data_IF_658197070854
#
_entry.id   IF_658197070854
#
_cell.length_a   1.000
_cell.length_b   1.000
_cell.length_c   1.000
_cell.angle_alpha   90.00
_cell.angle_beta   90.00
_cell.angle_gamma   90.00
#
_symmetry.space_group_name_H-M   'P 1'
#
loop_
_entity.id
_entity.type
_entity.pdbx_description
1 polymer ?
#
# COMPACT_ATOMS: atom_id res chain seq x y z
N UNK A 1 -6.28 15.41 20.71
CA UNK A 1 -5.37 16.55 20.49
C UNK A 1 -5.44 17.43 21.43
N UNK A 2 -6.80 18.04 22.11
CA UNK A 2 -6.37 19.37 23.38
C UNK A 2 -5.51 19.01 24.23
N UNK A 3 -5.54 17.23 24.89
CA UNK A 3 -4.88 17.71 26.35
C UNK A 3 -3.13 17.16 25.61
N UNK A 4 -2.83 16.90 24.57
CA UNK A 4 -1.64 16.62 24.29
C UNK A 4 -0.90 17.90 24.10
N UNK A 5 -1.33 19.32 23.48
CA UNK A 5 -1.04 20.75 23.72
C UNK A 5 -0.97 21.00 24.80
N UNK A 6 -1.79 20.69 25.98
CA UNK A 6 -1.86 20.69 27.27
C UNK A 6 -0.75 20.66 28.04
N UNK A 7 -0.53 18.98 27.67
CA UNK A 7 0.89 18.94 28.60
C UNK A 7 2.17 19.15 28.22
N UNK A 8 2.35 19.53 26.90
CA UNK A 8 3.24 20.44 26.06
C UNK A 8 3.25 22.01 26.44
N UNK A 9 2.30 22.08 26.09
CA UNK A 9 2.48 24.05 27.36
C UNK A 9 2.57 23.74 29.51
N UNK A 10 2.52 22.48 29.38
CA UNK A 10 2.93 22.82 30.83
C UNK A 10 4.46 21.87 31.39
N UNK A 11 4.58 22.28 30.18
CA UNK A 11 6.35 21.69 30.83
C UNK A 11 6.75 22.77 29.53
N UNK A 12 6.79 23.52 28.95
CA UNK A 12 7.69 24.21 27.84
C UNK A 12 7.59 25.60 28.61
N UNK A 13 6.49 25.85 28.91
CA UNK A 13 6.26 27.44 30.29
C UNK A 13 7.28 27.52 31.49
N UNK A 14 7.12 26.78 32.66
CA UNK A 14 7.87 26.51 33.36
C UNK A 14 9.44 25.99 33.02
N UNK A 15 9.75 25.48 31.70
CA UNK A 15 11.40 25.66 31.31
C UNK A 15 11.65 27.35 31.24
N UNK A 16 10.62 27.74 30.59
CA UNK A 16 10.99 29.02 29.26
C UNK A 16 10.94 29.77 31.01
N UNK A 17 10.36 29.79 31.85
CA UNK A 17 9.86 31.07 32.91
C UNK A 17 11.82 30.58 33.78
N UNK A 18 12.07 29.47 34.00
CA UNK A 18 13.44 29.24 34.59
C UNK A 18 14.32 29.45 33.85
N UNK A 19 14.11 29.38 32.97
CA UNK A 19 15.62 29.78 31.60
C UNK A 19 15.28 31.51 31.33
N UNK A 20 14.13 32.08 31.75
CA UNK A 20 14.20 33.72 31.81
C UNK A 20 14.88 34.58 33.08
N UNK A 21 14.25 33.64 34.32
CA UNK A 21 15.00 34.39 35.72
C UNK A 21 16.65 33.62 36.06
N UNK A 22 17.16 32.68 35.48
CA UNK A 22 18.64 32.57 35.49
C UNK A 22 19.34 33.38 34.80
N UNK A 23 19.05 33.81 33.59
CA UNK A 23 19.34 34.61 32.89
C UNK A 23 19.34 36.21 32.64
N UNK A 24 18.23 36.66 33.86
CA UNK A 24 18.26 37.85 33.55
C UNK A 24 19.54 39.13 34.45
N UNK A 25 20.29 38.01 35.06
CA UNK A 25 21.59 39.10 35.34
C UNK A 25 22.48 39.07 34.50
N UNK A 26 22.72 38.54 32.89
CA UNK A 26 23.27 39.09 32.20
C UNK A 26 21.97 38.86 30.31
N UNK A 27 21.63 40.07 30.30
CA UNK A 27 21.34 40.26 28.81
C UNK A 27 21.42 40.12 27.80
N UNK A 28 23.15 39.97 27.35
CA UNK A 28 23.54 40.13 26.44
C UNK A 28 23.71 38.66 26.23
N UNK A 29 24.16 37.73 27.23
CA UNK A 29 24.27 36.26 27.14
C UNK A 29 23.12 35.64 27.04
N UNK A 30 21.77 36.10 26.76
CA UNK A 30 20.47 35.31 27.15
C UNK A 30 19.98 35.93 25.37
N UNK A 31 20.36 37.13 25.12
CA UNK A 31 19.69 37.26 23.67
C UNK A 31 20.96 36.95 22.43
N UNK A 32 21.93 35.98 22.61
CA UNK A 32 23.01 35.33 22.18
C UNK A 32 21.93 34.10 22.12
N UNK A 33 21.73 33.44 22.99
CA UNK A 33 20.98 31.77 23.21
C UNK A 33 19.79 32.25 22.62
N UNK A 34 19.17 32.90 22.84
CA UNK A 34 17.96 32.81 22.16
C UNK A 34 18.21 32.76 20.47
N UNK A 35 18.76 33.74 20.08
CA UNK A 35 19.24 34.00 18.89
C UNK A 35 19.71 32.52 18.53
N UNK A 36 20.54 31.89 19.17
CA UNK A 36 21.26 30.57 18.75
C UNK A 36 19.96 29.05 18.85
N UNK A 37 19.44 29.25 19.57
CA UNK A 37 18.44 28.25 19.97
C UNK A 37 17.47 28.56 18.83
N UNK A 38 16.50 30.09 18.48
CA UNK A 38 15.86 29.98 17.74
C UNK A 38 16.54 30.16 16.60
N UNK A 39 18.20 29.95 16.23
CA UNK A 39 18.54 29.28 14.72
C UNK A 39 18.37 28.02 14.27
N UNK A 40 18.21 27.23 15.98
CA UNK A 40 18.50 25.39 15.53
C UNK A 40 17.27 25.45 15.63
N UNK A 41 15.98 25.82 15.72
CA UNK A 41 14.65 25.82 15.68
C UNK A 41 14.36 26.00 14.25
N UNK A 42 14.76 26.82 14.23
CA UNK A 42 14.44 27.41 12.44
C UNK A 42 14.82 26.27 11.90
N UNK A 43 16.55 26.03 11.80
CA UNK A 43 16.71 24.94 10.67
C UNK A 43 16.11 23.70 11.17
N UNK A 44 15.68 23.12 12.16
CA UNK A 44 14.79 22.04 12.47
C UNK A 44 13.63 21.93 11.94
N UNK A 45 12.48 22.87 11.84
CA UNK A 45 11.41 23.38 11.17
C UNK A 45 11.38 23.22 9.74
N UNK A 46 12.68 24.01 9.12
CA UNK A 46 12.93 24.44 7.46
C UNK A 46 13.39 22.70 7.37
N UNK A 47 14.24 21.27 8.09
CA UNK A 47 14.51 20.43 7.94
C UNK A 47 13.04 19.55 8.02
N UNK A 48 12.22 19.61 8.69
CA UNK A 48 10.89 19.06 8.69
C UNK A 48 10.15 19.37 7.48
N UNK A 49 10.06 21.08 7.21
CA UNK A 49 8.93 21.41 5.97
C UNK A 49 9.67 20.62 5.06
N UNK A 50 11.11 20.53 4.13
CA UNK A 50 11.87 19.50 3.34
C UNK A 50 10.99 18.17 3.15
N UNK A 51 11.17 17.77 4.67
CA UNK A 51 10.65 16.40 4.67
C UNK A 51 9.32 15.76 4.15
N UNK A 52 8.33 17.20 4.66
CA UNK A 52 7.33 16.89 4.31
C UNK A 52 6.53 17.41 2.94
N UNK A 53 7.41 18.34 2.85
CA UNK A 53 7.43 18.37 1.03
C UNK A 53 7.61 17.33 -0.02
N UNK A 54 9.32 16.73 0.50
CA UNK A 54 9.12 15.15 -0.09
C UNK A 54 8.56 14.16 -0.09
N UNK A 55 7.89 13.81 1.11
CA UNK A 55 6.93 13.29 1.69
C UNK A 55 5.35 13.43 -0.03
N UNK A 56 4.98 15.13 0.20
CA UNK A 56 3.61 14.80 -0.79
C UNK A 56 4.49 15.19 -2.08
N UNK A 57 5.62 15.32 -2.31
CA UNK A 57 6.43 14.88 -3.97
C UNK A 57 5.71 13.03 -4.19
N UNK A 58 6.51 12.96 -3.38
CA UNK A 58 6.19 11.32 -3.55
C UNK A 58 5.18 10.61 -3.67
N UNK A 59 4.49 11.31 -2.93
CA UNK A 59 2.69 10.85 -3.38
C UNK A 59 2.16 10.67 -4.78
N UNK A 60 2.38 12.17 -5.14
CA UNK A 60 1.76 12.89 -5.81
C UNK A 60 2.40 12.06 -7.21
N UNK A 61 3.68 11.65 -7.07
CA UNK A 61 4.49 11.15 -8.88
C UNK A 61 4.33 9.90 -8.60
N UNK A 62 4.52 9.03 -7.51
CA UNK A 62 4.74 7.85 -7.54
C UNK A 62 3.64 7.04 -7.24
N UNK A 63 3.23 5.54 -7.52
CA UNK A 63 3.89 5.36 -8.96
C UNK A 63 3.98 6.24 -10.05
N UNK A 64 5.33 6.29 -11.14
CA UNK A 64 5.27 7.17 -12.13
C UNK A 64 3.93 6.61 -13.64
N UNK A 65 3.45 5.54 -13.21
CA UNK A 65 2.41 4.98 -14.08
C UNK A 65 1.13 5.31 -13.89
N UNK A 66 0.85 6.43 -14.64
CA UNK A 66 -1.16 6.63 -13.76
C UNK A 66 -1.83 6.17 -14.90
N UNK A 67 -1.89 5.30 -15.82
CA UNK A 67 -2.74 4.76 -16.41
C UNK A 67 -3.07 3.44 -16.26
N UNK A 68 -2.48 3.00 -14.77
CA UNK A 68 -3.60 1.98 -14.19
C UNK A 68 -3.14 0.91 -14.49
N UNK A 69 -1.83 0.71 -15.32
CA UNK A 69 -1.30 -0.78 -15.75
C UNK A 69 -1.46 -0.67 -17.16
N UNK A 70 -2.67 0.21 -18.04
CA UNK A 70 -3.52 -0.23 -19.31
C UNK A 70 -2.33 -0.08 -20.32
N UNK A 71 -1.32 0.94 -19.74
CA UNK A 71 0.14 1.07 -20.92
C UNK A 71 0.85 -0.19 -20.93
N UNK A 72 0.82 -1.53 -20.41
CA UNK A 72 1.08 -2.71 -20.15
C UNK A 72 0.65 -3.69 -21.18
N UNK A 73 -0.67 -3.24 -21.38
CA UNK A 73 -0.90 -3.98 -22.50
C UNK A 73 -0.17 -4.95 -23.26
N UNK A 74 0.40 -3.98 -24.38
CA UNK A 74 1.19 -4.37 -25.26
C UNK A 74 2.56 -5.31 -24.92
N UNK A 75 2.42 -5.43 -23.62
CA UNK A 75 3.65 -5.93 -22.93
C UNK A 75 2.63 -7.38 -22.61
N UNK A 76 1.63 -7.36 -21.66
CA UNK A 76 1.23 -8.51 -21.39
C UNK A 76 0.75 -9.42 -22.40
N UNK A 77 0.11 -9.26 -23.84
CA UNK A 77 0.07 -9.66 -25.09
C UNK A 77 1.37 -10.89 -25.52
N UNK A 78 2.76 -10.29 -25.28
CA UNK A 78 3.48 -10.43 -25.40
C UNK A 78 4.42 -11.68 -24.56
N UNK A 79 3.70 -11.52 -23.37
CA UNK A 79 3.69 -12.65 -22.31
C UNK A 79 2.57 -13.78 -22.19
N UNK A 80 1.59 -13.25 -22.89
CA UNK A 80 0.55 -14.19 -22.66
C UNK A 80 -0.02 -14.03 -21.63
N UNK A 81 -0.28 -12.95 -21.20
CA UNK A 81 -0.89 -12.29 -19.77
C UNK A 81 -2.23 -11.77 -20.44
N UNK A 82 -3.56 -12.04 -19.23
CA UNK A 82 -4.55 -11.08 -19.82
C UNK A 82 -4.48 -9.55 -19.76
N UNK A 83 -5.27 -9.23 -20.94
CA UNK A 83 -5.12 -7.45 -21.00
C UNK A 83 -5.99 -7.16 -19.96
N UNK A 84 -5.87 -5.68 -20.09
CA UNK A 84 -7.08 -5.12 -19.65
C UNK A 84 -7.62 -4.33 -19.96
N UNK A 85 -9.19 -4.91 -20.54
CA UNK A 85 -9.95 -4.40 -22.12
C UNK A 85 -11.13 -3.55 -21.43
N UNK A 86 -11.88 -2.97 -22.18
CA UNK A 86 -13.06 -2.37 -21.87
C UNK A 86 -14.17 -2.72 -20.66
N UNK A 87 -14.06 -3.90 -20.70
CA UNK A 87 -15.45 -4.30 -19.98
C UNK A 87 -14.80 -4.05 -18.26
N UNK A 88 -13.35 -4.02 -18.17
CA UNK A 88 -12.58 -3.48 -16.53
C UNK A 88 -13.17 -2.06 -15.85
N UNK A 89 -13.57 -2.27 -14.66
CA UNK A 89 -13.64 -1.14 -14.01
C UNK A 89 -12.30 -1.00 -12.60
N UNK A 90 -12.02 0.05 -12.92
CA UNK A 90 -10.68 0.37 -12.14
C UNK A 90 -11.31 0.68 -10.85
N UNK A 91 -11.23 0.20 -9.58
CA UNK A 91 -11.82 0.29 -8.15
C UNK A 91 -11.01 1.37 -7.66
N UNK A 92 -10.82 2.35 -7.75
CA UNK A 92 -9.80 3.64 -7.05
C UNK A 92 -10.03 3.34 -5.51
N UNK A 93 -11.17 3.20 -5.06
CA UNK A 93 -11.46 3.06 -3.58
C UNK A 93 -10.78 2.14 -2.70
N UNK A 94 -10.51 0.64 -4.05
CA UNK A 94 -10.01 0.06 -3.19
C UNK A 94 -8.37 -0.66 -3.50
N UNK A 95 -8.21 0.91 -4.27
CA UNK A 95 -6.77 0.46 -4.53
C UNK A 95 -5.64 1.80 -3.68
N UNK A 96 -4.63 1.16 -3.52
CA UNK A 96 -3.80 2.24 -2.55
C UNK A 96 -2.26 3.01 -3.36
N UNK A 97 -1.87 3.74 -3.19
CA UNK A 97 -0.55 4.35 -3.83
C UNK A 97 -0.01 3.41 -4.76
N UNK A 98 0.54 2.11 -4.30
CA UNK A 98 1.03 1.44 -5.12
C UNK A 98 0.39 -0.01 -5.66
N UNK A 99 -0.85 0.20 -5.77
CA UNK A 99 -1.53 -0.84 -5.86
C UNK A 99 -2.63 -0.53 -6.84
N UNK A 100 -3.02 -1.14 -7.79
CA UNK A 100 -4.11 -0.61 -8.58
C UNK A 100 -5.20 -2.34 -8.51
N UNK A 101 -6.21 -1.79 -8.10
CA UNK A 101 -7.26 -3.18 -8.35
C UNK A 101 -8.19 -2.95 -9.75
N UNK A 102 -8.48 -3.73 -10.46
CA UNK A 102 -9.41 -3.91 -11.60
C UNK A 102 -10.29 -4.95 -11.50
N UNK A 103 -11.87 -4.64 -11.37
CA UNK A 103 -13.21 -5.73 -11.88
C UNK A 103 -13.31 -5.86 -13.42
N UNK A 104 -13.69 -7.01 -13.57
CA UNK A 104 -14.50 -7.32 -14.59
C UNK A 104 -16.05 -7.10 -14.48
N UNK A 105 -16.98 -6.43 -15.10
CA UNK A 105 -18.31 -6.01 -14.75
C UNK A 105 -19.22 -7.14 -15.54
N UNK A 106 -18.65 -7.90 -16.13
CA UNK A 106 -18.95 -9.07 -17.07
C UNK A 106 -18.03 -9.73 -17.40
N UNK A 107 -18.01 -11.19 -16.72
CA UNK A 107 -16.92 -11.95 -17.10
C UNK A 107 -17.48 -13.52 -17.42
N UNK A 108 -17.26 -13.63 -18.84
CA UNK A 108 -17.48 -15.18 -19.36
C UNK A 108 -15.91 -16.12 -19.16
N UNK A 109 -15.01 -15.90 -19.14
CA UNK A 109 -14.13 -17.20 -19.07
C UNK A 109 -13.16 -17.21 -17.57
N UNK A 110 -14.52 -16.75 -16.83
CA UNK A 110 -14.07 -16.83 -15.28
C UNK A 110 -13.26 -16.04 -14.55
N UNK A 111 -12.46 -15.17 -15.39
CA UNK A 111 -11.46 -14.23 -15.09
C UNK A 111 -12.08 -12.87 -14.82
N UNK A 112 -12.25 -12.44 -13.27
CA UNK A 112 -13.59 -11.34 -12.58
C UNK A 112 -12.26 -10.12 -11.84
N UNK A 113 -10.93 -10.80 -11.55
CA UNK A 113 -10.19 -9.36 -11.34
C UNK A 113 -9.05 -9.64 -11.29
N UNK A 114 -8.02 -8.22 -11.11
CA UNK A 114 -6.73 -8.28 -11.51
C UNK A 114 -5.95 -7.19 -10.67
N UNK A 115 -4.89 -7.39 -10.02
CA UNK A 115 -4.40 -6.66 -9.36
C UNK A 115 -3.07 -6.15 -9.63
N UNK A 116 -2.25 -5.11 -10.22
CA UNK A 116 -1.98 -5.12 -10.20
C UNK A 116 -0.45 -4.07 -9.34
N UNK A 117 0.81 -4.20 -8.35
CA UNK A 117 1.40 -4.02 -7.98
C UNK A 117 2.83 -2.94 -8.69
N UNK A 118 2.90 -1.98 -7.88
CA UNK A 118 3.55 -1.64 -8.53
C UNK A 118 4.94 -0.87 -7.65
N UNK A 119 6.34 -0.80 -8.25
CA UNK A 119 7.32 -0.39 -7.28
C UNK A 119 7.41 0.99 -7.72
N UNK A 120 8.44 1.95 -7.74
CA UNK A 120 8.85 2.96 -7.88
C UNK A 120 8.85 3.62 -9.19
N UNK A 121 9.15 3.10 -10.72
CA UNK A 121 8.87 2.47 -12.22
C UNK A 121 8.13 1.86 -12.37
N UNK A 122 7.97 1.25 -12.16
CA UNK A 122 7.42 -0.32 -12.86
C UNK A 122 6.26 -0.87 -12.26
N UNK A 123 5.40 -1.47 -12.87
CA UNK A 123 4.68 -2.64 -12.31
C UNK A 123 6.06 -4.16 -11.78
N UNK A 124 5.61 -4.29 -10.69
CA UNK A 124 6.64 -5.53 -9.82
C UNK A 124 5.61 -6.50 -10.20
N UNK A 125 4.47 -6.82 -9.86
CA UNK A 125 3.62 -8.26 -10.48
C UNK A 125 2.25 -8.00 -10.29
N UNK A 126 1.74 -8.70 -11.46
CA UNK A 126 0.28 -9.09 -11.40
C UNK A 126 -0.70 -9.93 -11.04
N UNK A 127 -1.51 -9.86 -10.54
CA UNK A 127 -2.09 -11.07 -9.85
C UNK A 127 -3.65 -11.04 -10.67
N UNK A 128 -3.83 -12.55 -10.86
CA UNK A 128 -5.42 -12.14 -11.85
C UNK A 128 -6.12 -13.50 -11.77
N UNK A 129 -6.84 -13.43 -10.70
CA UNK A 129 -8.52 -13.91 -10.42
C UNK A 129 -9.66 -14.72 -11.18
N UNK A 130 -9.65 -16.07 -10.58
CA UNK A 130 -10.73 -16.50 -11.77
C UNK A 130 -11.80 -17.34 -10.40
N UNK A 131 -13.22 -17.20 -10.68
CA UNK A 131 -13.44 -17.93 -10.75
C UNK A 131 -14.62 -18.86 -10.95
N UNK A 132 -14.95 -19.90 -10.90
CA UNK A 132 -15.66 -21.55 -11.45
C UNK A 132 -17.01 -21.17 -10.98
N UNK A 133 -18.01 -21.16 -12.06
CA UNK A 133 -19.49 -21.42 -11.64
C UNK A 133 -19.67 -22.80 -11.07
N UNK A 134 -18.80 -23.65 -11.85
CA UNK A 134 -19.05 -25.34 -10.88
C UNK A 134 -18.99 -25.20 -9.80
N UNK A 135 -17.64 -24.60 -8.82
CA UNK A 135 -17.04 -24.60 -8.07
C UNK A 135 -17.04 -23.12 -7.13
N UNK A 136 -18.21 -23.07 -6.47
CA UNK A 136 -18.73 -22.19 -5.45
C UNK A 136 -18.15 -22.17 -4.56
N UNK A 137 -17.71 -20.27 -4.14
CA UNK A 137 -16.26 -20.62 -2.91
C UNK A 137 -15.20 -20.44 -3.12
N UNK A 138 -14.63 -21.52 -4.75
CA UNK A 138 -13.40 -21.46 -4.80
C UNK A 138 -12.70 -20.93 -6.08
N UNK A 139 -11.62 -20.43 -5.59
CA UNK A 139 -10.63 -19.43 -6.34
C UNK A 139 -9.76 -19.48 -6.94
N UNK A 140 -9.20 -19.43 -8.07
CA UNK A 140 -8.11 -19.52 -8.90
C UNK A 140 -6.99 -18.17 -8.87
N UNK A 141 -5.86 -18.23 -8.90
CA UNK A 141 -5.82 -17.11 -8.91
C UNK A 141 -4.03 -17.53 -9.42
N UNK A 142 -3.35 -16.60 -10.35
CA UNK A 142 -1.89 -16.56 -10.77
C UNK A 142 -1.60 -15.03 -10.39
N UNK A 143 -0.29 -15.41 -10.05
CA UNK A 143 0.67 -14.18 -9.96
C UNK A 143 1.68 -14.10 -11.12
N UNK A 144 2.14 -13.51 -11.55
CA UNK A 144 2.90 -12.89 -12.65
C UNK A 144 4.32 -12.21 -11.83
N UNK A 145 5.43 -12.45 -11.71
CA UNK A 145 6.42 -11.32 -11.33
C UNK A 145 7.14 -11.02 -12.15
N UNK A 146 7.51 -9.60 -12.73
CA UNK A 146 7.84 -8.90 -13.87
C UNK A 146 9.08 -8.92 -13.45
N UNK A 147 10.09 -9.28 -12.50
CA UNK A 147 11.36 -9.09 -12.20
C UNK A 147 12.22 -10.39 -12.26
N UNK A 148 11.13 -11.60 -12.38
CA UNK A 148 12.18 -13.01 -12.54
C UNK A 148 11.00 -13.51 -13.94
N UNK A 149 10.57 -12.88 -14.57
CA UNK A 149 9.05 -13.62 -15.33
C UNK A 149 9.05 -14.86 -15.05
N UNK A 150 8.79 -14.81 -13.95
CA UNK A 150 7.76 -16.30 -13.29
C UNK A 150 6.17 -16.32 -12.61
N UNK A 151 5.25 -17.15 -13.39
CA UNK A 151 4.22 -17.58 -12.66
C UNK A 151 4.29 -18.28 -11.64
N UNK A 152 3.32 -17.53 -10.92
CA UNK A 152 2.98 -18.73 -9.76
C UNK A 152 1.13 -18.69 -9.80
N UNK A 153 1.36 -20.43 -9.25
CA UNK A 153 -0.68 -20.88 -9.55
C UNK A 153 -1.14 -20.73 -8.15
N UNK A 154 -2.20 -20.40 -7.71
CA UNK A 154 -2.88 -20.92 -6.50
C UNK A 154 -4.40 -21.26 -6.61
N UNK A 155 -4.96 -21.69 -5.81
CA UNK A 155 -6.42 -21.90 -5.34
C UNK A 155 -6.87 -21.73 -3.80
N UNK A 156 -7.65 -20.84 -4.12
CA UNK A 156 -8.11 -20.21 -2.36
C UNK A 156 -9.41 -21.06 -2.33
N UNK A 157 -9.61 -22.25 -1.01
CA UNK A 157 -10.88 -22.64 -1.17
C UNK A 157 -11.53 -22.01 0.58
N UNK A 158 -12.78 -22.58 0.23
CA UNK A 158 -13.04 -22.29 1.87
C UNK A 158 -13.14 -22.96 2.90
N UNK A 159 -11.99 -22.36 3.97
CA UNK A 159 -11.66 -23.83 5.14
C UNK A 159 -13.22 -23.50 6.20
N UNK A 160 -13.55 -25.05 6.43
CA UNK A 160 -14.64 -25.71 7.17
C UNK A 160 -14.47 -24.62 8.23
N UNK A 161 -13.26 -24.11 8.98
CA UNK A 161 -13.25 -24.07 10.82
C UNK A 161 -13.46 -22.44 10.43
N UNK A 162 -14.21 -22.15 12.10
CA UNK A 162 -14.64 -21.19 12.03
C UNK A 162 -13.51 -19.88 12.83
N UNK A 163 -12.82 -20.14 13.11
CA UNK A 163 -11.41 -19.78 14.23
C UNK A 163 -10.48 -19.87 12.88
N UNK A 164 -9.68 -18.73 12.44
CA UNK A 164 -8.11 -18.95 11.88
C UNK A 164 -7.25 -18.10 12.83
N UNK A 165 -5.89 -18.80 12.72
CA UNK A 165 -5.28 -17.90 13.74
C UNK A 165 -4.08 -17.20 12.85
N UNK A 166 -4.07 -15.82 12.13
CA UNK A 166 -3.37 -15.04 11.11
C UNK A 166 -1.87 -15.27 11.39
N UNK A 167 -0.67 -15.40 10.89
CA UNK A 167 0.80 -15.88 10.61
C UNK A 167 0.95 -14.64 11.69
N UNK A 168 0.46 -13.53 11.95
CA UNK A 168 0.86 -12.58 13.64
C UNK A 168 0.10 -12.96 14.43
N UNK A 169 -0.19 -13.70 14.81
CA UNK A 169 -0.85 -14.35 15.65
C UNK A 169 -2.30 -13.56 16.44
N UNK A 170 -2.65 -13.20 15.34
CA UNK A 170 -4.28 -12.50 15.63
C UNK A 170 -5.63 -13.35 14.87
N UNK A 171 -6.04 -13.71 16.33
CA UNK A 171 -7.88 -14.29 15.56
C UNK A 171 -8.84 -13.80 14.42
N UNK A 172 -8.70 -14.50 13.29
CA UNK A 172 -9.43 -14.06 12.95
C UNK A 172 -11.02 -14.85 12.13
N UNK A 173 -11.92 -13.88 12.90
CA UNK A 173 -13.34 -14.54 12.61
C UNK A 173 -13.67 -14.04 11.34
N UNK A 174 -14.19 -15.30 10.84
CA UNK A 174 -14.88 -15.28 9.22
C UNK A 174 -14.69 -16.48 8.57
N UNK A 175 -15.03 -17.24 7.52
CA UNK A 175 -14.79 -17.98 6.81
C UNK A 175 -13.41 -17.97 6.59
N UNK A 176 -11.95 -18.47 6.58
CA UNK A 176 -10.98 -18.60 6.41
C UNK A 176 -10.96 -19.48 5.08
N UNK A 177 -9.92 -19.10 4.32
CA UNK A 177 -9.94 -19.71 3.39
C UNK A 177 -8.29 -20.45 3.39
N UNK A 178 -8.26 -21.57 2.62
CA UNK A 178 -7.13 -22.37 2.50
C UNK A 178 -6.68 -22.53 1.06
N UNK A 179 -5.35 -21.40 1.51
CA UNK A 179 -4.36 -20.69 0.06
C UNK A 179 -3.21 -22.09 -0.71
N UNK A 180 -3.85 -22.87 -1.37
CA UNK A 180 -2.70 -24.12 -1.86
C UNK A 180 -2.15 -23.23 -3.34
N UNK A 181 -0.61 -23.22 -2.92
CA UNK A 181 -0.03 -23.40 -4.59
C UNK A 181 0.06 -24.66 -5.01
N UNK A 182 -0.53 -24.66 -6.62
CA UNK A 182 -0.89 -25.58 -7.31
C UNK A 182 0.13 -25.24 -8.30
N UNK A 183 0.04 -26.57 -9.82
CA UNK A 183 1.11 -26.57 -10.73
C UNK A 183 -0.10 -25.52 -11.77
N UNK A 184 0.41 -25.66 -13.32
CA UNK A 184 -0.03 -24.83 -13.93
C UNK A 184 -1.24 -25.83 -14.74
N UNK A 185 -0.76 -26.59 -15.13
CA UNK A 185 -1.90 -27.86 -15.33
C UNK A 185 -3.49 -28.00 -14.42
N UNK A 186 -3.10 -27.68 -13.47
CA UNK A 186 -4.28 -27.87 -12.80
C UNK A 186 -5.04 -26.61 -12.54
N UNK A 187 -3.88 -25.37 -12.48
CA UNK A 187 -4.94 -24.26 -12.84
C UNK A 187 -5.85 -24.13 -14.14
N UNK A 188 -4.54 -24.66 -14.94
CA UNK A 188 -5.80 -24.77 -16.68
C UNK A 188 -6.74 -25.68 -16.27
N UNK A 189 -7.19 -26.38 -15.95
CA UNK A 189 -8.04 -27.46 -15.69
C UNK A 189 -9.22 -27.14 -14.65
N UNK A 190 -9.10 -26.22 -13.76
CA UNK A 190 -10.03 -25.11 -12.99
C UNK A 190 -10.57 -24.12 -13.76
N UNK A 191 -9.66 -23.61 -14.56
CA UNK A 191 -10.23 -21.92 -15.66
C UNK A 191 -11.16 -22.93 -16.80
N UNK A 192 -11.08 -23.75 -17.15
CA UNK A 192 -11.41 -24.11 -18.11
C UNK A 192 -12.32 -25.41 -17.90
N UNK A 193 -13.37 -25.68 -16.84
CA UNK A 193 -14.03 -26.53 -16.12
C UNK A 193 -15.30 -25.24 -15.92
#
# INVERSE_FOLDING_TARGET
MIYGILIIVLIIVPIGIAYYYDYKKDPKEFTFSIKTMGKGILKGLVYVGILIGLNAIYQLVIPINKNHGIEFNSEREKLGIPKIGDNWENREYQSEQFKTQWWKTESTDGHFKKIIEYGILNAESETDYYKNDNRKGTFAWSKYDFGNNTSEYFIEKPNDEIVSVTESGKLKMGNPTIIQKIDKSEFEKFIAE
#
